data_IF_456116069024
#
_entry.id   IF_456116069024
#
_cell.length_a   1.000
_cell.length_b   1.000
_cell.length_c   1.000
_cell.angle_alpha   90.00
_cell.angle_beta   90.00
_cell.angle_gamma   90.00
#
_symmetry.space_group_name_H-M   'P 1'
#
loop_
_entity.id
_entity.type
_entity.pdbx_description
1 polymer ?
#
# COMPACT_ATOMS: atom_id res chain seq x y z
N UNK A 1 28.17 37.85 77.07
CA UNK A 1 27.93 36.36 76.59
C UNK A 1 26.71 36.48 75.25
N UNK A 2 26.94 36.72 74.22
CA UNK A 2 26.04 36.57 73.17
C UNK A 2 25.41 35.28 73.01
N UNK A 3 23.84 35.17 72.79
CA UNK A 3 23.58 34.19 72.01
C UNK A 3 23.45 33.67 70.85
N UNK A 4 23.57 33.28 69.82
CA UNK A 4 23.85 32.75 68.57
C UNK A 4 22.52 32.49 68.55
N UNK A 5 21.27 33.08 67.18
CA UNK A 5 19.84 32.38 67.00
C UNK A 5 20.29 31.71 65.49
N UNK A 6 20.08 30.76 65.37
CA UNK A 6 20.30 30.12 63.56
C UNK A 6 18.64 29.96 63.42
N UNK A 7 18.52 31.07 62.53
CA UNK A 7 16.88 30.66 61.73
C UNK A 7 17.07 29.62 60.64
N UNK A 8 16.40 28.70 61.03
CA UNK A 8 16.35 27.50 59.96
C UNK A 8 15.34 27.78 58.83
N UNK A 9 15.62 28.39 57.93
CA UNK A 9 14.85 28.57 56.62
C UNK A 9 14.17 26.96 55.90
N UNK A 10 12.88 26.95 56.40
CA UNK A 10 12.48 25.24 55.87
C UNK A 10 11.95 25.35 54.37
N UNK A 11 12.19 25.17 53.63
CA UNK A 11 12.02 25.03 52.22
C UNK A 11 11.07 23.94 52.12
N UNK A 12 9.90 24.14 52.02
CA UNK A 12 8.38 23.44 52.05
C UNK A 12 8.25 22.62 50.47
N UNK A 13 8.60 21.77 49.67
CA UNK A 13 8.66 21.48 48.61
C UNK A 13 7.08 21.03 48.17
N UNK A 14 6.75 21.89 47.77
CA UNK A 14 5.03 22.05 47.13
C UNK A 14 5.29 20.81 45.97
N UNK A 15 4.96 19.21 45.72
CA UNK A 15 4.51 18.60 45.04
C UNK A 15 3.39 19.09 44.09
N UNK A 16 4.04 19.81 43.42
CA UNK A 16 2.54 19.92 42.35
C UNK A 16 2.11 18.52 41.51
N UNK A 17 1.54 17.99 41.89
CA UNK A 17 0.38 16.77 41.41
C UNK A 17 0.64 17.11 40.08
N UNK A 18 1.01 16.63 39.03
CA UNK A 18 0.61 16.88 37.16
C UNK A 18 -0.68 16.94 37.21
N UNK A 19 -1.61 17.92 37.00
CA UNK A 19 -2.60 18.24 36.31
C UNK A 19 -3.10 17.18 35.15
N UNK A 20 -4.11 16.46 35.55
CA UNK A 20 -4.82 15.06 34.14
C UNK A 20 -5.65 16.69 33.77
N UNK A 21 -4.73 16.98 32.34
CA UNK A 21 -5.38 18.25 31.04
C UNK A 21 -6.72 16.88 30.39
N UNK A 22 -7.81 17.31 31.42
CA UNK A 22 -8.98 16.48 30.18
C UNK A 22 -8.92 17.58 28.87
N UNK A 23 -8.79 16.76 27.82
CA UNK A 23 -9.86 17.47 26.94
C UNK A 23 -11.22 17.87 26.79
N UNK A 24 -11.62 19.11 26.45
CA UNK A 24 -12.49 19.55 26.57
C UNK A 24 -12.93 20.70 25.45
N UNK A 25 -14.39 20.53 24.85
CA UNK A 25 -14.68 21.39 23.78
C UNK A 25 -15.32 23.38 24.39
N UNK A 26 -14.66 24.17 23.20
CA UNK A 26 -14.75 25.61 23.85
C UNK A 26 -15.70 25.76 24.56
N UNK A 27 -16.13 27.08 24.99
CA UNK A 27 -17.38 27.38 24.70
C UNK A 27 -17.45 28.99 24.50
N UNK A 28 -18.47 29.61 24.01
CA UNK A 28 -18.13 30.99 23.90
C UNK A 28 -17.53 31.85 24.23
N UNK A 29 -17.08 32.08 25.55
CA UNK A 29 -16.73 32.57 26.51
C UNK A 29 -15.39 32.30 27.34
N UNK A 30 -14.72 31.34 26.31
CA UNK A 30 -13.24 31.02 26.74
C UNK A 30 -11.85 31.70 25.62
N UNK A 31 -12.08 32.80 26.29
CA UNK A 31 -11.17 34.08 26.45
C UNK A 31 -9.46 33.20 26.30
N UNK A 32 -9.27 32.62 27.63
CA UNK A 32 -7.76 32.00 27.60
C UNK A 32 -7.18 30.93 26.62
N UNK A 33 -8.31 30.34 26.50
CA UNK A 33 -8.15 29.25 25.07
C UNK A 33 -7.98 29.88 23.83
N UNK A 34 -8.90 31.05 23.73
CA UNK A 34 -8.76 31.97 22.36
C UNK A 34 -7.65 33.04 22.15
N UNK A 35 -6.74 33.49 23.40
CA UNK A 35 -5.66 34.05 23.41
C UNK A 35 -4.31 33.08 22.90
N UNK A 36 -4.42 31.75 23.65
CA UNK A 36 -3.67 30.54 23.23
C UNK A 36 -3.15 30.21 22.25
N UNK A 37 -4.80 29.71 21.37
CA UNK A 37 -4.71 29.48 20.14
C UNK A 37 -4.42 30.78 19.26
N UNK A 38 -4.09 32.16 19.89
CA UNK A 38 -3.67 33.12 18.95
C UNK A 38 -2.77 33.36 18.58
N UNK A 39 -1.98 33.26 19.96
CA UNK A 39 -0.38 33.52 19.75
C UNK A 39 -0.06 32.46 19.65
N UNK A 40 -0.17 30.59 19.83
CA UNK A 40 0.35 29.82 18.84
C UNK A 40 0.19 30.12 17.37
N UNK A 41 -1.02 30.14 17.06
CA UNK A 41 -1.23 30.54 15.44
C UNK A 41 0.49 31.29 14.68
N UNK A 42 0.51 32.74 15.62
CA UNK A 42 1.75 33.05 14.59
C UNK A 42 2.94 32.30 15.12
N UNK A 43 2.58 31.28 15.57
CA UNK A 43 4.49 30.15 15.82
C UNK A 43 4.37 29.25 14.57
N UNK A 44 3.33 29.28 14.20
CA UNK A 44 3.10 28.29 12.75
C UNK A 44 3.21 28.57 11.81
N UNK A 45 4.55 28.44 10.97
CA UNK A 45 4.37 28.51 10.13
C UNK A 45 4.60 27.59 8.93
N UNK A 46 4.29 27.78 7.72
CA UNK A 46 4.74 26.48 6.93
C UNK A 46 6.07 26.85 5.78
N UNK A 47 7.24 26.14 6.27
CA UNK A 47 7.80 26.24 5.51
C UNK A 47 8.56 24.79 4.63
N UNK A 48 9.10 25.32 3.89
CA UNK A 48 10.01 24.25 2.48
C UNK A 48 10.71 23.81 3.90
N UNK A 49 10.33 22.30 3.76
CA UNK A 49 10.88 21.08 4.44
C UNK A 49 11.82 20.30 3.12
N UNK A 50 12.86 19.87 3.80
CA UNK A 50 14.18 19.14 2.90
C UNK A 50 14.16 17.94 4.05
N UNK A 51 14.17 16.72 3.73
CA UNK A 51 14.79 15.46 4.28
C UNK A 51 16.18 15.04 3.55
N UNK A 52 17.42 14.69 4.46
CA UNK A 52 18.13 14.30 4.04
C UNK A 52 18.46 12.24 4.18
N UNK A 53 18.24 11.71 3.08
CA UNK A 53 18.53 10.14 2.88
C UNK A 53 20.05 10.23 2.35
N UNK A 54 21.26 9.48 3.09
CA UNK A 54 22.11 9.65 2.71
C UNK A 54 22.89 10.95 2.08
N UNK A 55 23.35 11.00 0.76
CA UNK A 55 23.33 12.69 0.49
C UNK A 55 22.54 13.04 -0.58
N UNK A 56 21.30 12.78 -0.74
CA UNK A 56 20.65 13.45 -1.41
C UNK A 56 19.21 13.99 -0.02
N UNK A 57 18.95 15.57 -0.58
CA UNK A 57 17.81 16.05 0.13
C UNK A 57 16.50 15.96 -0.42
N UNK A 58 15.38 15.63 -0.26
CA UNK A 58 14.52 14.72 -0.44
C UNK A 58 12.98 16.08 -0.16
N UNK A 59 12.75 16.82 -1.54
CA UNK A 59 11.74 18.13 -0.69
C UNK A 59 10.53 17.16 -0.12
N UNK A 60 9.82 17.47 1.37
CA UNK A 60 8.37 17.10 1.81
C UNK A 60 7.57 18.33 1.77
N UNK A 61 5.85 18.08 1.67
CA UNK A 61 5.32 19.04 1.67
C UNK A 61 5.36 20.18 2.76
N UNK A 62 5.07 21.36 2.32
CA UNK A 62 5.41 22.49 3.17
C UNK A 62 4.36 22.26 4.35
N UNK A 63 4.51 22.68 5.56
CA UNK A 63 4.17 22.53 6.53
C UNK A 63 4.25 23.36 7.82
N UNK A 64 3.79 23.12 9.37
CA UNK A 64 3.64 23.86 10.70
C UNK A 64 4.98 23.54 11.19
N UNK A 65 5.58 24.26 11.06
CA UNK A 65 7.33 24.10 11.59
C UNK A 65 7.29 24.79 12.78
N UNK A 66 6.81 23.87 14.18
CA UNK A 66 7.42 24.36 15.41
C UNK A 66 9.30 24.31 15.65
N UNK A 67 9.63 25.02 16.06
CA UNK A 67 10.92 24.20 16.49
C UNK A 67 11.05 23.49 17.28
N UNK A 68 12.36 22.88 17.26
CA UNK A 68 12.90 21.22 17.85
C UNK A 68 13.05 21.63 19.21
N UNK A 69 11.86 21.22 19.81
CA UNK A 69 11.57 19.79 19.39
C UNK A 69 10.01 19.37 19.57
N UNK A 70 9.26 19.83 17.91
CA UNK A 70 8.09 19.53 17.70
C UNK A 70 7.73 18.43 18.01
N UNK A 71 6.67 17.75 18.42
CA UNK A 71 5.89 16.35 18.43
C UNK A 71 6.39 15.73 16.83
N UNK A 72 6.33 16.27 15.46
CA UNK A 72 6.40 15.92 13.95
C UNK A 72 8.12 15.93 13.79
N UNK A 73 8.82 16.83 14.87
CA UNK A 73 10.00 16.06 14.47
C UNK A 73 10.57 14.96 15.12
N UNK A 74 9.87 14.94 16.30
CA UNK A 74 10.39 13.41 17.03
C UNK A 74 9.25 12.48 16.18
N UNK A 75 8.63 12.24 15.65
CA UNK A 75 7.97 11.35 15.13
C UNK A 75 8.30 10.86 13.65
N UNK A 76 9.08 11.85 12.95
CA UNK A 76 10.32 11.59 11.92
C UNK A 76 11.19 10.98 12.27
N UNK A 77 12.16 11.75 13.27
CA UNK A 77 13.24 10.82 14.31
C UNK A 77 12.88 9.32 14.21
N UNK A 78 11.69 9.50 15.13
CA UNK A 78 11.05 7.95 15.51
C UNK A 78 11.12 6.82 13.95
N UNK A 79 10.58 7.38 13.02
CA UNK A 79 10.37 6.95 11.70
C UNK A 79 11.63 6.41 10.76
N UNK A 80 12.67 7.80 10.95
CA UNK A 80 14.14 7.39 10.47
C UNK A 80 14.78 6.31 11.34
N UNK A 81 14.74 6.45 12.72
CA UNK A 81 15.24 5.21 13.59
C UNK A 81 14.47 3.59 12.73
N UNK A 82 13.26 3.73 12.71
CA UNK A 82 12.53 2.27 12.62
C UNK A 82 13.04 1.92 11.21
N UNK A 83 13.23 3.10 10.20
CA UNK A 83 13.95 2.60 8.87
C UNK A 83 14.72 2.18 8.68
N UNK A 84 16.09 3.09 9.47
CA UNK A 84 17.64 2.32 9.46
C UNK A 84 17.62 0.81 10.13
N UNK A 85 16.50 0.72 11.21
CA UNK A 85 16.39 -0.67 11.83
C UNK A 85 15.81 -1.87 10.68
N UNK A 86 15.35 -1.28 9.77
CA UNK A 86 14.90 -2.52 8.70
C UNK A 86 15.82 -2.74 7.58
N UNK A 87 16.68 -1.81 7.47
CA UNK A 87 18.40 -1.93 7.31
C UNK A 87 18.54 -3.28 6.76
N UNK A 88 18.69 -3.87 5.68
CA UNK A 88 19.18 -5.71 5.46
C UNK A 88 20.10 -5.33 5.44
N UNK A 89 21.48 -5.64 6.47
CA UNK A 89 22.96 -5.64 5.85
C UNK A 89 23.12 -6.70 5.22
N UNK A 90 22.50 -7.49 4.46
CA UNK A 90 23.07 -8.52 3.28
C UNK A 90 22.76 -7.68 2.29
N UNK A 91 22.07 -7.06 2.11
CA UNK A 91 21.25 -6.05 0.84
C UNK A 91 22.33 -6.09 -0.49
N UNK A 92 23.49 -5.80 0.14
CA UNK A 92 24.73 -6.25 -1.36
C UNK A 92 25.34 -7.44 -1.52
N UNK A 93 24.90 -8.40 -0.58
CA UNK A 93 25.72 -10.08 -0.73
C UNK A 93 24.51 -10.04 -1.30
N UNK A 94 23.20 -10.04 -1.51
CA UNK A 94 22.04 -11.07 -2.03
C UNK A 94 21.98 -10.50 -3.53
N UNK A 95 22.21 -8.46 -3.88
CA UNK A 95 22.08 -8.43 -4.91
C UNK A 95 23.34 -8.95 -5.72
N UNK A 96 24.76 -8.96 -5.10
CA UNK A 96 26.01 -9.72 -5.72
C UNK A 96 25.70 -10.90 -6.38
N UNK A 97 24.78 -12.21 -5.72
CA UNK A 97 24.83 -13.33 -5.77
C UNK A 97 23.26 -13.43 -7.05
N UNK A 98 22.66 -12.64 -6.96
CA UNK A 98 21.50 -12.89 -8.01
C UNK A 98 21.86 -12.32 -9.20
N UNK A 99 22.80 -11.10 -9.31
CA UNK A 99 23.51 -10.70 -10.57
C UNK A 99 24.36 -11.68 -10.70
N UNK A 100 25.25 -12.84 -10.07
CA UNK A 100 26.30 -14.22 -10.60
C UNK A 100 25.72 -15.38 -11.02
N UNK A 101 23.80 -14.97 -10.61
CA UNK A 101 23.59 -16.17 -11.14
C UNK A 101 22.77 -15.94 -12.40
N UNK A 102 22.88 -14.90 -13.01
CA UNK A 102 22.12 -14.38 -14.30
C UNK A 102 23.18 -14.93 -15.20
N UNK A 103 22.29 -15.11 -16.41
CA UNK A 103 21.47 -14.58 -17.26
C UNK A 103 19.88 -15.53 -16.84
N UNK A 104 18.88 -15.18 -16.06
CA UNK A 104 17.55 -15.61 -15.91
C UNK A 104 17.03 -16.13 -17.25
N UNK A 105 16.86 -17.13 -17.77
CA UNK A 105 16.39 -17.98 -19.13
C UNK A 105 15.26 -18.72 -18.71
N UNK A 106 14.97 -18.69 -17.70
CA UNK A 106 13.55 -19.28 -17.20
C UNK A 106 13.13 -19.16 -15.79
N UNK A 107 11.82 -19.65 -15.57
CA UNK A 107 11.19 -19.60 -14.46
C UNK A 107 12.08 -20.76 -13.27
N UNK A 108 12.56 -21.47 -13.65
CA UNK A 108 13.22 -22.27 -12.85
C UNK A 108 14.47 -21.95 -12.59
N UNK A 109 15.23 -21.16 -13.40
CA UNK A 109 16.57 -20.62 -13.11
C UNK A 109 16.60 -19.11 -12.44
N UNK A 110 15.27 -18.37 -12.27
CA UNK A 110 15.21 -17.83 -11.49
C UNK A 110 14.98 -18.30 -10.44
N UNK A 111 14.04 -19.09 -9.84
CA UNK A 111 13.98 -19.69 -8.63
C UNK A 111 15.18 -20.20 -7.94
N UNK A 112 16.00 -20.99 -8.47
CA UNK A 112 17.08 -21.29 -8.08
C UNK A 112 18.75 -20.22 -7.87
N UNK A 113 18.24 -19.40 -8.57
CA UNK A 113 18.33 -17.91 -7.56
C UNK A 113 18.41 -17.72 -5.92
N UNK A 114 17.22 -17.24 -6.01
CA UNK A 114 16.26 -17.63 -4.47
C UNK A 114 16.28 -18.66 -3.41
N UNK A 115 16.44 -19.72 -4.18
CA UNK A 115 17.04 -21.18 -3.08
C UNK A 115 18.26 -20.99 -2.86
N UNK A 116 19.64 -20.70 -3.58
CA UNK A 116 20.69 -20.43 -3.32
C UNK A 116 20.38 -19.56 -2.02
N UNK A 117 19.92 -18.14 -2.15
CA UNK A 117 20.13 -17.30 -1.05
C UNK A 117 19.71 -17.69 0.06
N UNK A 118 18.58 -18.19 0.19
CA UNK A 118 17.63 -19.34 1.40
C UNK A 118 18.81 -20.42 1.84
N UNK A 119 19.59 -20.81 0.99
CA UNK A 119 20.13 -21.98 2.06
C UNK A 119 21.28 -21.34 2.27
N UNK A 120 22.00 -20.02 1.71
CA UNK A 120 22.58 -18.68 2.77
C UNK A 120 21.83 -18.44 3.99
N UNK A 121 21.15 -18.08 4.22
CA UNK A 121 19.89 -17.76 5.29
C UNK A 121 20.19 -16.46 5.08
N UNK A 122 20.01 -16.11 3.57
CA UNK A 122 20.05 -14.53 3.51
C UNK A 122 18.49 -13.73 4.17
N UNK A 123 18.02 -14.58 2.75
CA UNK A 123 16.20 -14.73 2.55
C UNK A 123 15.42 -15.58 2.58
N UNK A 124 13.88 -15.79 3.28
CA UNK A 124 13.29 -17.05 3.12
C UNK A 124 12.65 -17.42 1.62
N UNK A 125 12.25 -17.97 1.35
CA UNK A 125 11.66 -18.43 -0.49
C UNK A 125 10.53 -17.10 -0.35
N UNK A 126 10.25 -16.72 -1.52
CA UNK A 126 9.14 -15.49 -1.77
C UNK A 126 7.90 -16.65 -2.00
N UNK A 127 7.14 -16.18 -1.16
CA UNK A 127 5.56 -17.31 -1.35
C UNK A 127 5.02 -16.73 -2.64
N UNK A 128 5.41 -15.56 -3.33
CA UNK A 128 5.48 -15.25 -5.02
C UNK A 128 5.57 -16.53 -5.66
N UNK A 129 6.73 -17.52 -5.36
CA UNK A 129 7.13 -18.04 -6.10
C UNK A 129 5.56 -19.40 -6.19
N UNK A 130 4.49 -19.64 -5.33
CA UNK A 130 3.54 -20.25 -5.83
C UNK A 130 2.43 -19.37 -6.62
N UNK A 131 2.97 -19.89 -8.02
CA UNK A 131 2.31 -19.42 -9.26
C UNK A 131 0.54 -19.76 -9.13
N UNK A 132 -0.27 -20.47 -8.34
CA UNK A 132 -1.00 -21.42 -8.76
C UNK A 132 -2.43 -20.30 -8.25
N UNK A 133 -3.34 -20.92 -9.09
CA UNK A 133 -4.38 -19.97 -9.63
C UNK A 133 -5.14 -19.92 -8.02
N UNK A 134 -5.37 -20.76 -6.56
CA UNK A 134 -5.45 -20.29 -5.34
C UNK A 134 -4.30 -19.48 -4.90
N UNK A 135 -3.40 -18.94 -4.59
CA UNK A 135 -2.72 -18.35 -4.37
C UNK A 135 -2.61 -16.81 -4.91
N UNK A 136 -3.17 -17.14 -6.26
CA UNK A 136 -3.12 -16.03 -6.91
C UNK A 136 -4.17 -15.24 -6.75
N UNK A 137 -5.42 -16.25 -6.60
CA UNK A 137 -7.16 -15.61 -5.97
C UNK A 137 -7.18 -15.20 -4.56
N UNK A 138 -5.97 -15.60 -3.56
CA UNK A 138 -5.51 -15.52 -2.09
C UNK A 138 -5.04 -13.97 -1.76
N UNK A 139 -4.12 -13.87 -2.84
CA UNK A 139 -3.56 -12.70 -2.57
C UNK A 139 -4.69 -10.76 -2.58
N UNK A 140 -5.70 -11.37 -3.63
CA UNK A 140 -6.29 -10.34 -3.76
C UNK A 140 -7.49 -10.43 -2.25
N UNK A 141 -7.64 -11.06 -1.32
CA UNK A 141 -8.71 -10.96 0.04
C UNK A 141 -7.24 -10.52 0.59
N UNK A 142 -6.23 -10.76 0.42
CA UNK A 142 -4.94 -9.33 1.43
C UNK A 142 -4.00 -8.18 0.56
N UNK A 143 -2.77 -8.39 0.39
CA UNK A 143 -1.94 -7.46 -0.10
C UNK A 143 -2.53 -6.61 -1.41
N UNK A 144 -3.12 -7.37 -2.05
CA UNK A 144 -3.79 -6.92 -3.38
C UNK A 144 -5.23 -6.46 -3.94
N UNK A 145 -5.63 -6.51 -2.67
CA UNK A 145 -7.25 -6.22 -2.53
C UNK A 145 -8.18 -5.20 -2.85
N UNK A 146 -7.26 -4.16 -3.27
CA UNK A 146 -7.42 -2.36 -3.17
C UNK A 146 -8.56 -1.96 -3.84
N UNK A 147 -8.62 -2.52 -4.64
CA UNK A 147 -9.69 -2.66 -5.92
C UNK A 147 -11.13 -3.34 -6.79
N UNK A 148 -10.66 -5.10 -5.84
CA UNK A 148 -11.70 -5.86 -5.93
C UNK A 148 -13.14 -5.47 -5.91
N UNK A 149 -13.90 -5.51 -6.66
CA UNK A 149 -15.58 -5.24 -6.36
C UNK A 149 -16.59 -6.31 -6.92
N UNK A 150 -17.61 -6.50 -6.43
CA UNK A 150 -18.43 -7.44 -6.91
C UNK A 150 -19.09 -6.94 -8.37
N UNK A 151 -19.14 -7.68 -9.13
CA UNK A 151 -20.31 -7.44 -10.67
C UNK A 151 -21.13 -7.52 -10.38
N UNK A 152 -22.11 -6.84 -11.02
CA UNK A 152 -23.17 -6.84 -10.78
C UNK A 152 -24.27 -7.01 -12.10
N UNK A 153 -24.99 -7.59 -12.05
CA UNK A 153 -25.98 -7.29 -13.26
C UNK A 153 -25.79 -6.98 -14.70
N UNK A 154 -25.34 -7.67 -15.87
CA UNK A 154 -25.14 -7.52 -16.94
C UNK A 154 -23.68 -6.26 -17.38
N UNK A 155 -23.11 -5.82 -16.40
CA UNK A 155 -22.02 -5.44 -16.37
C UNK A 155 -20.80 -6.62 -16.54
N UNK A 156 -19.92 -6.05 -17.42
CA UNK A 156 -18.87 -6.75 -18.39
C UNK A 156 -19.69 -7.75 -19.30
N UNK A 157 -20.82 -7.89 -19.70
CA UNK A 157 -21.66 -9.12 -20.55
C UNK A 157 -20.75 -9.66 -21.67
N UNK A 158 -20.01 -8.47 -22.35
CA UNK A 158 -19.83 -8.91 -23.41
C UNK A 158 -18.35 -9.41 -23.52
N UNK A 159 -17.89 -9.86 -22.31
CA UNK A 159 -16.79 -10.18 -21.93
C UNK A 159 -17.18 -12.13 -21.02
N UNK A 160 -18.05 -11.80 -19.88
CA UNK A 160 -18.52 -12.81 -19.32
C UNK A 160 -19.17 -13.67 -19.95
N UNK A 161 -19.80 -13.58 -20.70
CA UNK A 161 -21.26 -14.18 -21.43
C UNK A 161 -20.04 -15.19 -22.59
N UNK A 162 -18.98 -14.79 -22.67
CA UNK A 162 -18.44 -15.88 -24.03
C UNK A 162 -17.34 -17.06 -23.04
N UNK A 163 -17.45 -17.02 -21.59
CA UNK A 163 -16.80 -17.56 -21.07
C UNK A 163 -17.65 -19.25 -21.27
N UNK A 164 -16.92 -20.18 -21.16
CA UNK A 164 -17.05 -21.90 -21.26
C UNK A 164 -18.16 -22.14 -19.88
N UNK A 165 -19.26 -22.70 -19.69
CA UNK A 165 -19.94 -22.93 -18.62
C UNK A 165 -19.07 -24.26 -17.80
N UNK A 166 -18.59 -25.05 -18.23
CA UNK A 166 -17.78 -25.92 -17.49
C UNK A 166 -16.40 -25.09 -16.59
N UNK A 167 -15.93 -24.01 -17.77
CA UNK A 167 -14.61 -22.92 -16.90
C UNK A 167 -15.71 -22.38 -15.37
N UNK A 168 -16.87 -21.97 -15.94
CA UNK A 168 -17.47 -21.34 -14.67
C UNK A 168 -17.82 -22.31 -13.73
N UNK A 169 -18.03 -23.16 -14.02
CA UNK A 169 -18.84 -24.50 -12.91
C UNK A 169 -17.40 -24.80 -12.31
N UNK A 170 -16.28 -25.16 -13.16
CA UNK A 170 -14.85 -25.36 -11.93
C UNK A 170 -14.47 -23.89 -11.18
N UNK A 171 -14.70 -22.50 -11.51
CA UNK A 171 -14.08 -21.47 -10.52
C UNK A 171 -14.86 -20.89 -9.80
N UNK A 172 -16.86 -21.04 -10.49
CA UNK A 172 -17.24 -20.72 -9.20
C UNK A 172 -18.51 -21.46 -8.62
N UNK A 173 -18.30 -22.65 -8.62
CA UNK A 173 -19.05 -23.45 -8.28
C UNK A 173 -20.51 -23.91 -8.50
N UNK A 174 -21.10 -22.79 -9.89
CA UNK A 174 -21.79 -22.05 -10.21
C UNK A 174 -22.81 -23.12 -11.52
N UNK A 175 -23.41 -23.14 -12.70
CA UNK A 175 -23.87 -23.98 -13.69
C UNK A 175 -23.53 -22.78 -15.01
N UNK A 176 -23.69 -21.29 -14.78
CA UNK A 176 -23.76 -20.48 -15.67
C UNK A 176 -22.90 -19.35 -15.05
N UNK A 177 -22.30 -18.47 -16.00
CA UNK A 177 -21.82 -16.94 -14.96
C UNK A 177 -23.30 -15.96 -15.00
N UNK A 178 -24.27 -16.01 -15.45
CA UNK A 178 -25.12 -15.59 -14.79
C UNK A 178 -25.66 -15.75 -13.44
N UNK A 179 -26.07 -17.44 -13.34
CA UNK A 179 -26.20 -17.64 -11.84
C UNK A 179 -25.07 -17.30 -11.04
N UNK A 180 -23.81 -17.26 -11.62
CA UNK A 180 -23.03 -17.17 -10.41
C UNK A 180 -22.47 -15.50 -10.14
N UNK A 181 -23.45 -14.46 -11.19
CA UNK A 181 -23.38 -13.07 -10.86
C UNK A 181 -24.87 -13.22 -10.28
N UNK A 182 -25.53 -13.70 -10.30
CA UNK A 182 -27.38 -13.44 -9.25
C UNK A 182 -26.85 -14.04 -7.95
N UNK A 183 -25.89 -15.14 -8.04
CA UNK A 183 -25.51 -15.25 -6.05
C UNK A 183 -24.71 -14.67 -5.68
N UNK A 184 -23.94 -13.37 -6.40
CA UNK A 184 -22.79 -12.58 -6.07
C UNK A 184 -21.16 -13.30 -5.68
N UNK A 185 -21.15 -14.06 -6.83
CA UNK A 185 -19.88 -14.68 -6.83
C UNK A 185 -18.34 -14.23 -7.41
N UNK A 186 -18.98 -13.31 -8.43
CA UNK A 186 -18.06 -12.89 -9.75
C UNK A 186 -17.80 -11.53 -8.89
N UNK A 187 -16.17 -11.69 -9.20
CA UNK A 187 -15.46 -9.78 -8.54
C UNK A 187 -15.11 -9.47 -9.85
N UNK A 188 -14.43 -8.43 -9.62
CA UNK A 188 -13.31 -7.75 -10.99
C UNK A 188 -12.69 -6.48 -9.89
N UNK A 189 -11.50 -7.22 -10.96
CA UNK A 189 -10.19 -5.93 -10.36
C UNK A 189 -9.90 -4.91 -11.26
N UNK A 190 -10.44 -3.80 -11.57
CA UNK A 190 -10.23 -2.87 -12.75
C UNK A 190 -9.05 -1.84 -13.18
N UNK A 191 -8.26 -2.47 -13.67
CA UNK A 191 -6.81 -1.58 -13.94
C UNK A 191 -7.08 -0.89 -15.28
N UNK A 192 -8.12 -1.20 -16.06
CA UNK A 192 -7.88 -0.72 -17.34
C UNK A 192 -7.85 1.08 -17.92
N UNK A 193 -7.67 1.89 -16.80
CA UNK A 193 -7.02 3.08 -16.75
C UNK A 193 -5.53 3.36 -16.61
N UNK A 194 -5.32 2.20 -16.08
CA UNK A 194 -3.15 2.22 -15.87
C UNK A 194 -1.91 2.11 -16.45
N UNK A 195 -2.75 2.28 -18.07
CA UNK A 195 -1.95 1.77 -19.47
C UNK A 195 -1.83 4.17 -19.60
N UNK A 196 -2.59 4.36 -19.45
CA UNK A 196 -2.28 5.76 -18.93
C UNK A 196 -1.12 6.56 -18.42
N UNK A 197 -0.36 5.48 -17.54
CA UNK A 197 1.16 6.18 -17.04
C UNK A 197 2.41 5.01 -17.70
N UNK A 198 2.11 4.70 -19.13
CA UNK A 198 3.07 4.46 -19.84
C UNK A 198 3.79 5.51 -20.33
N UNK A 199 4.81 5.59 -20.33
CA UNK A 199 5.33 7.07 -21.06
C UNK A 199 5.54 6.23 -22.56
N UNK A 200 5.17 6.89 -23.64
CA UNK A 200 4.87 6.60 -24.87
C UNK A 200 6.09 6.79 -25.62
N UNK A 201 7.17 7.69 -25.15
CA UNK A 201 8.64 7.77 -25.52
C UNK A 201 9.67 6.80 -25.37
N UNK A 202 9.11 6.04 -23.90
CA UNK A 202 10.70 4.87 -23.31
C UNK A 202 9.77 3.42 -23.37
N UNK A 203 9.03 3.57 -24.36
CA UNK A 203 7.78 1.96 -24.87
C UNK A 203 9.33 1.21 -24.26
N UNK A 204 10.47 0.99 -24.94
CA UNK A 204 11.78 -0.05 -25.48
C UNK A 204 11.84 -0.46 -23.53
N UNK A 205 12.12 0.18 -22.75
CA UNK A 205 12.10 0.24 -21.26
C UNK A 205 11.61 -0.29 -20.38
N UNK A 206 10.04 0.19 -20.61
CA UNK A 206 9.02 -0.51 -19.17
C UNK A 206 7.48 -0.30 -20.18
N UNK A 207 6.61 -1.40 -19.79
CA UNK A 207 5.11 -1.16 -20.44
C UNK A 207 4.03 -1.71 -18.80
N UNK A 208 3.18 -0.35 -18.54
CA UNK A 208 2.47 -0.66 -17.74
C UNK A 208 1.15 -1.48 -18.53
N UNK A 209 0.32 -2.41 -18.19
CA UNK A 209 -0.77 -3.48 -18.89
C UNK A 209 -1.64 -2.42 -18.41
N UNK A 210 -2.85 -2.46 -19.32
CA UNK A 210 -4.37 -2.06 -19.54
C UNK A 210 -5.37 -3.29 -19.06
N UNK A 211 -5.10 -3.90 -17.35
CA UNK A 211 -5.64 -4.92 -17.34
C UNK A 211 -7.41 -4.67 -16.46
N UNK A 212 -8.18 -5.91 -16.95
CA UNK A 212 -9.25 -6.07 -15.74
C UNK A 212 -9.27 -8.40 -15.65
N UNK A 213 -8.97 -7.83 -14.41
CA UNK A 213 -9.12 -9.34 -14.03
C UNK A 213 -10.64 -9.81 -13.24
N UNK A 214 -10.98 -10.94 -13.90
CA UNK A 214 -12.09 -11.19 -13.11
C UNK A 214 -12.08 -12.40 -11.74
N UNK A 215 -12.63 -12.37 -11.06
CA UNK A 215 -12.48 -13.74 -9.65
C UNK A 215 -13.70 -14.48 -9.42
N UNK A 216 -13.96 -15.38 -8.88
CA UNK A 216 -15.53 -16.00 -8.07
C UNK A 216 -14.66 -16.64 -6.94
N UNK A 217 -15.91 -16.08 -6.06
CA UNK A 217 -16.15 -17.00 -4.99
C UNK A 217 -16.04 -17.99 -4.85
N UNK A 218 -15.30 -19.40 -5.44
CA UNK A 218 -15.74 -20.89 -5.23
C UNK A 218 -16.51 -21.41 -4.02
N UNK A 219 -17.55 -21.56 -3.43
CA UNK A 219 -17.81 -21.75 -2.08
C UNK A 219 -17.50 -23.34 -1.42
N UNK A 220 -17.46 -23.97 -2.63
CA UNK A 220 -17.40 -25.79 -2.67
C UNK A 220 -15.92 -25.53 -1.97
N UNK A 221 -14.98 -25.02 -2.26
CA UNK A 221 -13.45 -25.14 -2.15
C UNK A 221 -13.34 -24.19 -0.91
N UNK A 222 -14.12 -22.86 -0.81
CA UNK A 222 -14.11 -21.67 0.50
C UNK A 222 -12.69 -20.73 0.10
N UNK A 223 -12.68 -20.66 -1.72
CA UNK A 223 -11.61 -20.52 -2.51
C UNK A 223 -11.88 -19.13 -2.86
N UNK A 224 -11.26 -17.65 -3.27
CA UNK A 224 -11.52 -17.09 -4.54
C UNK A 224 -10.34 -17.27 -5.47
N UNK A 225 -11.39 -17.70 -6.80
CA UNK A 225 -10.38 -18.36 -8.06
C UNK A 225 -10.56 -17.63 -9.08
N UNK A 226 -9.29 -17.25 -10.05
CA UNK A 226 -9.36 -16.48 -11.08
C UNK A 226 -10.39 -17.06 -11.92
N UNK A 227 -11.12 -15.81 -12.45
CA UNK A 227 -11.99 -17.34 -13.82
C UNK A 227 -11.93 -16.06 -14.84
N UNK A 228 -11.33 -14.41 -15.28
CA UNK A 228 -10.59 -14.56 -16.60
C UNK A 228 -9.59 -13.14 -16.59
N UNK A 229 -8.91 -13.03 -17.37
CA UNK A 229 -8.40 -11.74 -17.15
C UNK A 229 -8.09 -11.25 -18.86
N UNK A 230 -8.57 -9.60 -18.90
CA UNK A 230 -8.69 -9.52 -20.03
C UNK A 230 -7.48 -7.87 -20.62
N UNK A 231 -6.65 -8.49 -21.10
CA UNK A 231 -5.63 -6.96 -21.68
C UNK A 231 -6.04 -6.39 -22.54
N UNK A 232 -6.31 -5.15 -22.11
CA UNK A 232 -7.42 -4.10 -23.01
C UNK A 232 -6.80 -3.73 -24.23
N UNK A 233 -5.84 -3.41 -24.39
CA UNK A 233 -4.84 -3.28 -25.40
C UNK A 233 -5.38 -3.74 -26.68
N UNK A 234 -5.01 -5.06 -26.12
CA UNK A 234 -5.26 -6.51 -27.29
C UNK A 234 -6.65 -6.84 -27.68
N UNK A 235 -7.48 -6.68 -26.90
CA UNK A 235 -8.88 -7.35 -26.66
C UNK A 235 -8.71 -8.14 -26.13
N UNK A 236 -8.15 -9.04 -25.74
CA UNK A 236 -7.49 -11.15 -25.73
C UNK A 236 -8.43 -10.70 -24.14
N UNK A 237 -9.09 -11.54 -23.73
CA UNK A 237 -9.61 -12.32 -22.91
C UNK A 237 -9.13 -13.66 -22.57
N UNK A 238 -8.55 -13.98 -22.02
CA UNK A 238 -7.53 -15.29 -21.56
C UNK A 238 -8.10 -15.68 -20.15
N UNK A 239 -7.91 -16.86 -20.21
CA UNK A 239 -8.60 -17.95 -18.96
C UNK A 239 -7.66 -19.11 -18.90
N UNK A 240 -7.77 -20.16 -17.55
CA UNK A 240 -7.05 -21.31 -17.55
C UNK A 240 -7.49 -22.15 -18.38
N UNK A 241 -8.21 -22.05 -19.56
CA UNK A 241 -8.63 -22.74 -20.47
C UNK A 241 -7.55 -22.97 -21.71
N UNK A 242 -6.61 -21.40 -21.32
CA UNK A 242 -5.48 -21.27 -22.54
C UNK A 242 -4.42 -21.84 -22.51
N UNK A 243 -3.38 -21.90 -23.03
CA UNK A 243 -2.03 -22.42 -22.54
C UNK A 243 -1.34 -21.97 -21.18
N UNK A 244 -1.20 -22.80 -20.51
CA UNK A 244 0.15 -22.36 -19.18
C UNK A 244 0.06 -20.81 -19.64
N UNK A 245 1.31 -21.17 -21.02
CA UNK A 245 1.93 -19.78 -20.57
C UNK A 245 1.63 -18.09 -20.62
N UNK A 246 -0.27 -18.42 -21.83
CA UNK A 246 -0.51 -17.68 -21.87
C UNK A 246 -1.68 -17.07 -20.73
N UNK A 247 -1.89 -18.29 -19.81
CA UNK A 247 -2.70 -17.87 -18.66
C UNK A 247 -1.53 -17.35 -17.63
N UNK A 248 -0.23 -17.45 -17.27
CA UNK A 248 0.59 -17.33 -16.91
C UNK A 248 0.98 -16.11 -16.90
N UNK A 249 0.64 -15.24 -18.22
CA UNK A 249 1.40 -14.56 -18.99
C UNK A 249 0.04 -13.09 -18.49
N UNK A 250 -0.88 -13.86 -18.11
CA UNK A 250 -2.46 -13.09 -18.18
C UNK A 250 -2.25 -12.21 -16.74
N UNK A 251 -1.74 -13.68 -15.99
CA UNK A 251 -2.03 -13.26 -14.51
C UNK A 251 -0.37 -11.98 -14.20
N UNK A 252 0.31 -12.46 -14.72
CA UNK A 252 1.72 -11.53 -14.38
C UNK A 252 1.33 -9.96 -14.67
N UNK A 253 0.85 -10.28 -15.95
CA UNK A 253 0.43 -8.57 -16.27
C UNK A 253 -1.01 -7.91 -14.74
N UNK A 254 -1.46 -8.54 -14.84
CA UNK A 254 -2.47 -8.19 -13.50
C UNK A 254 -1.82 -7.93 -12.00
N UNK A 255 -0.85 -8.77 -12.21
CA UNK A 255 0.15 -8.75 -10.67
C UNK A 255 0.97 -7.36 -10.97
N UNK A 256 1.30 -6.67 -12.42
CA UNK A 256 1.75 -5.79 -12.57
C UNK A 256 1.24 -4.64 -11.71
N UNK A 257 0.12 -4.02 -12.62
CA UNK A 257 -0.86 -3.17 -12.28
C UNK A 257 -1.09 -2.94 -10.57
N UNK A 258 -1.49 -4.53 -10.09
CA UNK A 258 -2.09 -4.24 -8.82
C UNK A 258 -0.65 -3.70 -7.91
N UNK A 259 1.05 -4.62 -8.09
CA UNK A 259 1.55 -3.86 -7.67
C UNK A 259 1.77 -2.51 -7.59
N UNK A 260 1.63 -1.80 -8.66
CA UNK A 260 2.06 -0.95 -8.59
C UNK A 260 0.96 0.62 -7.83
N UNK A 261 -0.09 -0.44 -7.96
CA UNK A 261 -1.43 0.54 -7.03
C UNK A 261 -1.02 -0.15 -5.75
N UNK A 262 -0.84 -0.86 -5.38
CA UNK A 262 -0.55 -0.91 -3.91
C UNK A 262 1.11 -0.64 -3.17
N UNK A 263 1.90 -0.16 -4.29
CA UNK A 263 3.14 0.63 -3.69
C UNK A 263 2.82 1.87 -3.46
N UNK A 264 2.29 2.41 -4.88
CA UNK A 264 2.50 3.80 -4.85
C UNK A 264 1.15 4.94 -4.71
N UNK A 265 -0.02 4.03 -5.02
CA UNK A 265 -1.37 4.69 -4.89
C UNK A 265 -1.67 4.73 -3.11
N UNK A 266 -1.61 3.51 -3.22
CA UNK A 266 -2.86 3.58 -1.54
C UNK A 266 -2.44 3.33 -0.62
N UNK A 267 -0.90 3.30 -0.01
CA UNK A 267 -0.52 4.12 1.31
C UNK A 267 -0.48 5.52 0.78
N UNK A 268 -0.31 5.88 0.21
CA UNK A 268 0.16 7.80 -0.63
C UNK A 268 -0.66 8.33 -0.31
N UNK A 269 -2.08 8.04 -1.19
CA UNK A 269 -3.63 9.21 -1.22
C UNK A 269 -3.77 8.80 -0.02
N UNK A 270 -4.35 7.26 0.85
CA UNK A 270 -5.08 7.37 1.15
C UNK A 270 -5.09 6.96 3.25
N UNK A 271 -3.15 7.33 3.03
CA UNK A 271 -2.74 7.74 4.75
C UNK A 271 -2.03 8.42 4.45
N UNK A 272 -1.33 9.45 3.91
CA UNK A 272 -0.67 10.53 3.92
C UNK A 272 -0.94 11.62 3.08
N UNK A 273 -1.88 11.68 2.33
CA UNK A 273 -2.72 12.48 1.22
C UNK A 273 -4.47 12.94 0.99
N UNK A 274 -4.60 13.37 2.53
CA UNK A 274 -5.92 13.91 2.68
C UNK A 274 -5.70 15.33 2.30
N UNK A 275 -5.94 15.87 0.92
CA UNK A 275 -6.36 16.79 0.81
C UNK A 275 -7.33 17.64 1.03
N UNK A 276 -7.46 18.49 1.59
CA UNK A 276 -8.73 19.38 2.21
C UNK A 276 -9.17 20.05 0.79
N UNK A 277 -10.31 19.95 0.25
CA UNK A 277 -11.02 20.65 -0.70
C UNK A 277 -11.38 21.97 -0.70
N UNK A 278 -10.88 22.65 -2.01
CA UNK A 278 -10.08 23.76 -1.73
C UNK A 278 -11.76 24.53 -2.26
N UNK A 279 -12.62 24.49 -2.22
CA UNK A 279 -14.06 24.70 -2.59
C UNK A 279 -14.92 24.88 -1.77
N UNK A 280 -14.50 25.25 -0.12
CA UNK A 280 -15.52 25.81 0.66
C UNK A 280 -15.37 27.28 1.52
N UNK A 281 -14.33 28.44 0.49
CA UNK A 281 -13.70 29.53 1.19
C UNK A 281 -14.35 30.74 0.32
N UNK A 282 -15.38 30.15 -0.67
CA UNK A 282 -16.74 31.18 -0.52
C UNK A 282 -17.91 30.90 -0.53
N UNK A 283 -18.24 31.42 0.85
CA UNK A 283 -19.73 31.57 1.12
C UNK A 283 -19.93 32.71 2.90
#
# INVERSE_FOLDING_TARGET
>A
MLRKTVTILGCTLVSTSPAVVALSIPFMNDTERAVAVNATSYEISNVARQFLVGDTYYPLNPGPAMSIPSLYYTTLMSQVATLSALENPNATTIQATLQGLGPYKSLESFKAGYDVLQSAGLIDTPQAFDNSDENFGAMRLGIRGYKIKLVNGCEWSDLLDSLSDSLVLEQCNDPTVDAAISNHKVFVQDFSSMGQYTDSNKTESKYAPNVVGFFCNNDAKGLLLPLAIKIVDTGLTYTKEDSAGEWQLAKMALECDGAQLSADVSPGAYTHGVHPDPSRDDA
#
